data_IF_033587820069
#
_entry.id   IF_033587820069
#
_cell.length_a   1.000
_cell.length_b   1.000
_cell.length_c   1.000
_cell.angle_alpha   90.00
_cell.angle_beta   90.00
_cell.angle_gamma   90.00
#
_symmetry.space_group_name_H-M   'P 1'
#
loop_
_entity.id
_entity.type
_entity.pdbx_description
1 polymer ?
#
# COMPACT_ATOMS: atom_id res chain seq x y z
N UNK A 1 -9.62 65.99 -28.68
CA UNK A 1 -10.38 65.05 -27.98
C UNK A 1 -10.88 64.09 -28.82
N UNK A 2 -10.11 62.92 -29.70
CA UNK A 2 -10.39 61.74 -30.60
C UNK A 2 -10.49 60.70 -29.29
N UNK A 3 -11.44 60.22 -29.15
CA UNK A 3 -12.57 59.21 -28.24
C UNK A 3 -11.34 57.88 -28.26
N UNK A 4 -11.12 57.30 -26.78
CA UNK A 4 -10.52 56.62 -26.82
C UNK A 4 -10.70 54.97 -26.74
N UNK A 5 -12.23 55.46 -27.05
CA UNK A 5 -13.74 54.21 -26.72
C UNK A 5 -13.07 52.54 -28.00
N UNK A 6 -12.68 53.40 -29.25
CA UNK A 6 -12.39 52.57 -30.64
C UNK A 6 -10.91 51.63 -30.38
N UNK A 7 -9.95 52.29 -29.83
CA UNK A 7 -9.08 51.54 -28.87
C UNK A 7 -8.79 50.24 -28.26
N UNK A 8 -9.71 50.18 -27.25
CA UNK A 8 -9.76 49.33 -26.48
C UNK A 8 -10.30 47.88 -27.17
N UNK A 9 -11.22 47.61 -28.07
CA UNK A 9 -11.45 47.04 -28.81
C UNK A 9 -10.39 46.27 -29.73
N UNK A 10 -9.47 46.73 -30.68
CA UNK A 10 -8.88 46.28 -31.05
C UNK A 10 -7.55 46.16 -30.35
N UNK A 11 -7.25 46.28 -29.44
CA UNK A 11 -6.36 45.75 -28.14
C UNK A 11 -6.81 44.64 -27.67
N UNK A 12 -7.81 44.30 -27.67
CA UNK A 12 -8.44 43.01 -26.75
C UNK A 12 -8.71 42.02 -27.82
N UNK A 13 -8.79 42.39 -29.28
CA UNK A 13 -9.22 41.69 -30.36
C UNK A 13 -8.62 39.97 -30.44
N UNK A 14 -6.80 40.51 -30.59
CA UNK A 14 -6.10 39.28 -30.13
C UNK A 14 -6.58 38.00 -29.33
N UNK A 15 -6.82 38.55 -27.92
CA UNK A 15 -7.72 37.96 -26.99
C UNK A 15 -9.69 37.16 -27.56
N UNK A 16 -9.90 38.38 -28.06
CA UNK A 16 -11.42 37.57 -28.49
C UNK A 16 -11.05 36.60 -29.87
N UNK A 17 -10.49 36.80 -30.81
CA UNK A 17 -9.75 36.00 -31.55
C UNK A 17 -9.46 34.68 -30.70
N UNK A 18 -7.99 34.31 -29.91
CA UNK A 18 -8.15 33.46 -29.10
C UNK A 18 -9.37 32.48 -28.72
N UNK A 19 -10.02 33.09 -28.06
CA UNK A 19 -11.35 33.02 -27.49
C UNK A 19 -12.67 32.31 -28.42
N UNK A 20 -13.04 33.17 -29.24
CA UNK A 20 -13.62 32.84 -30.69
C UNK A 20 -13.60 32.05 -31.62
N UNK A 21 -12.45 31.68 -31.77
CA UNK A 21 -11.70 31.00 -33.14
C UNK A 21 -10.77 29.71 -32.29
N UNK A 22 -10.43 29.36 -31.57
CA UNK A 22 -9.54 28.36 -31.15
C UNK A 22 -10.45 27.57 -29.82
N UNK A 23 -10.98 28.65 -29.21
CA UNK A 23 -11.45 27.75 -27.73
C UNK A 23 -12.93 27.50 -28.18
N UNK A 24 -13.51 27.97 -29.18
CA UNK A 24 -14.59 27.61 -29.46
C UNK A 24 -15.01 26.60 -30.64
N UNK A 25 -13.73 26.01 -30.84
CA UNK A 25 -13.44 24.85 -32.01
C UNK A 25 -13.37 23.40 -30.97
N UNK A 26 -13.98 23.14 -29.81
CA UNK A 26 -14.01 22.37 -29.19
C UNK A 26 -14.23 20.93 -29.85
N UNK A 27 -14.96 20.73 -30.97
CA UNK A 27 -15.24 19.80 -31.77
C UNK A 27 -14.67 19.26 -33.10
N UNK A 28 -13.78 20.61 -33.34
CA UNK A 28 -12.32 19.99 -34.38
C UNK A 28 -11.37 20.21 -34.39
N UNK A 29 -10.76 19.92 -33.02
CA UNK A 29 -9.60 20.37 -32.71
C UNK A 29 -8.69 18.95 -32.83
N UNK A 30 -9.16 17.82 -32.98
CA UNK A 30 -8.54 16.19 -33.50
C UNK A 30 -7.73 16.64 -34.67
N UNK A 31 -7.91 17.31 -35.07
CA UNK A 31 -6.77 17.33 -36.55
C UNK A 31 -5.75 18.32 -36.04
N UNK A 32 -5.76 18.95 -34.83
CA UNK A 32 -4.29 19.78 -35.00
C UNK A 32 -3.27 18.90 -34.12
N UNK A 33 -1.96 18.90 -34.33
CA UNK A 33 -1.01 17.98 -34.06
C UNK A 33 -0.20 19.10 -32.63
N UNK A 34 -0.47 20.34 -32.93
CA UNK A 34 -0.16 21.36 -31.84
C UNK A 34 0.10 22.71 -32.43
N UNK A 35 -0.67 24.15 -31.82
CA UNK A 35 -0.61 25.33 -31.80
C UNK A 35 0.48 26.13 -31.16
N UNK A 36 1.22 26.54 -31.87
CA UNK A 36 2.52 27.17 -30.89
C UNK A 36 2.14 28.77 -31.35
N UNK A 37 1.93 29.78 -29.87
CA UNK A 37 1.99 31.13 -29.97
C UNK A 37 3.49 31.58 -30.14
N UNK A 38 3.31 32.62 -30.65
CA UNK A 38 4.91 33.42 -30.56
C UNK A 38 3.96 34.93 -30.26
N UNK A 39 4.74 34.94 -28.92
CA UNK A 39 4.17 36.21 -28.01
C UNK A 39 4.89 37.53 -28.76
N UNK A 40 4.82 37.87 -29.91
CA UNK A 40 5.97 39.21 -30.25
C UNK A 40 5.34 40.84 -29.95
N UNK A 41 4.38 40.64 -29.26
CA UNK A 41 3.68 41.48 -28.87
C UNK A 41 4.52 42.39 -26.94
N UNK A 42 5.31 43.15 -26.75
CA UNK A 42 5.34 42.93 -25.15
C UNK A 42 3.76 43.36 -24.31
N UNK A 43 2.90 43.77 -24.80
CA UNK A 43 1.67 43.88 -24.47
C UNK A 43 1.29 42.19 -23.45
N UNK A 44 0.81 41.45 -24.94
CA UNK A 44 0.93 40.19 -24.34
C UNK A 44 1.55 39.29 -24.06
N UNK A 45 2.85 39.54 -24.17
CA UNK A 45 3.97 38.87 -23.33
C UNK A 45 3.97 39.37 -21.61
N UNK A 46 3.83 40.39 -21.89
CA UNK A 46 3.67 40.76 -20.03
C UNK A 46 2.10 40.40 -19.27
N UNK A 47 1.08 40.31 -20.19
CA UNK A 47 -0.49 39.17 -19.64
C UNK A 47 -0.47 37.82 -19.72
N UNK A 48 0.58 37.15 -20.61
CA UNK A 48 0.29 35.79 -20.93
C UNK A 48 -0.03 34.86 -19.71
N UNK A 49 -0.09 35.22 -18.05
CA UNK A 49 -0.61 34.57 -17.08
C UNK A 49 -2.26 34.53 -17.18
N UNK A 50 -3.00 35.59 -18.05
CA UNK A 50 -4.39 35.27 -17.90
C UNK A 50 -4.96 34.66 -19.28
N UNK A 51 -4.51 34.08 -20.41
CA UNK A 51 -4.41 33.29 -21.10
C UNK A 51 -3.61 32.36 -21.62
N UNK A 52 -2.13 32.57 -21.28
CA UNK A 52 -1.58 31.15 -21.51
C UNK A 52 -1.27 30.48 -20.24
N UNK A 53 -2.05 29.22 -20.29
CA UNK A 53 -2.55 27.78 -18.84
C UNK A 53 -1.53 26.80 -19.61
N UNK A 54 -0.48 26.43 -18.75
CA UNK A 54 -0.81 24.97 -18.92
C UNK A 54 -1.41 24.09 -18.36
N UNK A 55 -1.96 23.09 -18.94
CA UNK A 55 -3.16 22.26 -18.65
C UNK A 55 -2.06 20.78 -18.03
N UNK A 56 -2.05 20.66 -17.04
CA UNK A 56 -1.20 19.43 -16.11
C UNK A 56 -1.56 18.14 -16.91
N UNK A 57 -2.69 17.87 -17.21
CA UNK A 57 -3.88 16.84 -17.75
C UNK A 57 -3.14 16.24 -19.02
N UNK A 58 -2.47 17.31 -19.49
CA UNK A 58 -1.53 16.64 -21.05
C UNK A 58 -0.37 16.31 -20.54
N UNK A 59 0.23 16.23 -19.21
CA UNK A 59 1.31 15.51 -18.97
C UNK A 59 1.48 15.06 -17.74
N UNK A 60 2.21 13.95 -17.80
CA UNK A 60 3.03 13.11 -16.87
C UNK A 60 4.18 13.34 -15.71
N UNK A 61 3.37 12.72 -14.47
CA UNK A 61 4.09 13.72 -13.54
C UNK A 61 5.34 13.65 -13.86
N UNK A 62 6.28 12.90 -14.22
CA UNK A 62 7.51 12.58 -14.79
C UNK A 62 7.71 13.84 -15.56
N UNK A 63 7.29 14.50 -16.42
CA UNK A 63 7.46 15.79 -16.92
C UNK A 63 7.18 17.00 -16.28
N UNK A 64 6.53 16.81 -15.22
CA UNK A 64 5.72 17.88 -14.30
C UNK A 64 6.91 17.98 -13.09
N UNK A 65 7.54 17.41 -12.56
CA UNK A 65 8.99 17.06 -12.01
C UNK A 65 10.13 17.52 -12.86
N UNK A 66 10.29 17.04 -14.15
CA UNK A 66 11.67 17.87 -14.46
C UNK A 66 11.35 19.47 -14.96
N UNK A 67 10.02 19.59 -15.55
CA UNK A 67 9.49 21.40 -15.21
C UNK A 67 9.97 21.53 -13.82
N UNK A 68 9.75 21.50 -12.81
CA UNK A 68 10.16 21.86 -11.88
C UNK A 68 11.81 22.31 -11.27
N UNK A 69 12.47 21.18 -12.05
CA UNK A 69 13.65 21.21 -11.84
C UNK A 69 14.34 21.71 -12.53
N UNK A 70 14.07 21.60 -14.16
CA UNK A 70 14.65 22.34 -15.13
C UNK A 70 14.28 24.01 -15.74
N UNK A 71 12.84 24.03 -15.13
CA UNK A 71 12.93 25.23 -15.96
C UNK A 71 13.46 26.71 -15.27
N UNK A 72 14.00 26.88 -16.28
CA UNK A 72 15.36 28.42 -16.34
C UNK A 72 14.41 29.40 -16.65
N UNK A 73 13.46 28.90 -17.82
CA UNK A 73 12.86 30.59 -17.92
C UNK A 73 11.59 30.80 -17.26
N UNK A 74 12.63 32.11 -16.49
CA UNK A 74 11.54 32.90 -15.43
C UNK A 74 10.78 33.51 -16.00
N UNK A 75 10.54 33.87 -17.01
CA UNK A 75 9.25 34.27 -18.34
C UNK A 75 8.59 33.37 -17.74
N UNK A 76 8.33 32.20 -17.80
CA UNK A 76 7.09 31.16 -17.62
C UNK A 76 7.24 30.75 -16.14
N UNK A 77 7.73 30.60 -15.42
CA UNK A 77 7.63 30.77 -13.82
C UNK A 77 6.42 30.76 -13.53
N UNK A 78 5.57 31.58 -13.11
CA UNK A 78 4.22 31.61 -13.00
C UNK A 78 3.03 30.95 -13.67
N UNK A 79 3.38 30.46 -14.73
CA UNK A 79 2.29 29.19 -15.80
C UNK A 79 2.77 28.08 -15.08
N UNK A 80 4.25 27.65 -15.26
CA UNK A 80 4.85 26.52 -14.32
C UNK A 80 4.12 26.03 -12.93
N UNK A 81 4.12 27.28 -11.94
CA UNK A 81 3.63 27.44 -10.19
C UNK A 81 1.83 26.71 -11.11
N UNK A 82 1.45 27.98 -11.74
CA UNK A 82 -0.12 27.75 -11.63
C UNK A 82 -0.52 26.08 -12.32
N UNK A 83 0.50 25.70 -13.06
CA UNK A 83 0.31 23.79 -13.47
C UNK A 83 0.18 23.36 -12.47
N UNK A 84 1.40 23.39 -11.54
CA UNK A 84 1.43 23.03 -10.46
C UNK A 84 0.57 22.83 -9.58
N UNK A 85 0.29 23.93 -8.88
CA UNK A 85 -1.23 24.59 -8.11
C UNK A 85 -2.56 23.89 -8.43
N UNK A 86 -2.89 23.75 -9.32
CA UNK A 86 -3.77 23.15 -10.80
C UNK A 86 -3.98 21.76 -9.78
N UNK A 87 -2.93 20.61 -10.18
CA UNK A 87 -2.67 19.22 -9.98
C UNK A 87 -2.95 19.28 -8.15
N UNK A 88 -2.29 20.23 -7.55
CA UNK A 88 -2.14 19.94 -6.08
C UNK A 88 -3.95 20.15 -5.37
N UNK A 89 -4.41 21.06 -6.29
CA UNK A 89 -6.48 21.22 -5.92
C UNK A 89 -7.30 20.49 -6.83
N UNK A 90 -6.95 19.44 -7.41
CA UNK A 90 -7.79 18.80 -8.33
C UNK A 90 -8.03 17.19 -7.49
N UNK A 91 -9.41 17.13 -7.26
CA UNK A 91 -9.74 16.38 -6.22
C UNK A 91 -9.56 14.90 -7.16
N UNK A 92 -9.36 14.50 -8.12
CA UNK A 92 -8.48 13.64 -9.09
C UNK A 92 -7.70 12.76 -8.96
N UNK A 93 -6.82 14.07 -8.40
CA UNK A 93 -5.53 13.63 -7.69
C UNK A 93 -4.99 13.20 -6.44
N UNK A 94 -5.13 11.80 -5.61
CA UNK A 94 -5.50 11.36 -4.55
C UNK A 94 -4.47 10.74 -4.19
N UNK A 95 -3.12 10.45 -4.73
CA UNK A 95 -1.91 9.47 -4.50
C UNK A 95 -1.08 10.60 -3.95
N UNK A 96 0.05 10.46 -2.75
CA UNK A 96 0.67 11.31 -2.79
C UNK A 96 2.10 10.60 -1.90
N UNK A 97 3.22 10.50 -2.36
CA UNK A 97 4.17 10.09 -2.11
C UNK A 97 5.35 11.09 -1.44
N UNK A 98 5.77 11.23 -0.54
CA UNK A 98 6.60 11.83 0.49
C UNK A 98 7.82 11.60 0.20
N UNK A 99 8.97 12.22 0.20
CA UNK A 99 10.55 12.08 -0.11
C UNK A 99 11.42 12.99 0.91
N UNK A 100 12.21 12.72 1.43
CA UNK A 100 13.06 13.49 2.49
C UNK A 100 14.17 14.01 2.34
N UNK A 101 14.35 13.92 0.66
CA UNK A 101 15.49 14.40 -0.03
C UNK A 101 15.30 13.87 -1.02
N UNK A 102 15.28 15.10 -2.45
CA UNK A 102 15.38 14.96 -3.53
C UNK A 102 16.35 13.97 -4.12
N UNK A 103 16.11 12.35 -4.70
CA UNK A 103 16.63 11.48 -5.49
C UNK A 103 15.79 11.29 -7.14
N UNK A 104 16.49 10.06 -7.70
CA UNK A 104 16.29 9.80 -8.57
C UNK A 104 15.09 8.62 -8.08
N UNK A 105 13.87 8.95 -8.91
CA UNK A 105 13.41 7.96 -8.93
C UNK A 105 12.37 6.90 -9.73
N UNK A 106 12.28 6.14 -9.56
CA UNK A 106 11.66 4.62 -10.75
C UNK A 106 10.36 5.03 -11.27
N UNK A 107 10.40 4.34 -12.59
CA UNK A 107 9.28 4.54 -13.50
C UNK A 107 7.89 4.20 -12.69
N UNK A 108 7.92 3.42 -12.07
CA UNK A 108 6.41 2.99 -11.08
C UNK A 108 5.96 3.89 -10.56
N UNK A 109 6.70 4.46 -9.80
CA UNK A 109 6.54 5.89 -8.83
C UNK A 109 5.45 7.13 -9.85
N UNK A 110 5.95 6.59 -11.13
CA UNK A 110 5.36 8.16 -11.61
C UNK A 110 4.13 7.40 -12.49
N UNK A 111 4.13 6.44 -12.34
CA UNK A 111 2.04 5.58 -12.73
C UNK A 111 1.65 5.41 -11.65
N UNK A 112 2.32 5.05 -10.97
CA UNK A 112 1.46 4.81 -9.11
C UNK A 112 1.27 6.33 -8.64
N UNK A 113 1.77 7.08 -8.50
CA UNK A 113 1.11 8.41 -7.54
C UNK A 113 1.03 9.53 -8.66
N UNK A 114 0.05 10.03 -7.99
CA UNK A 114 -0.38 11.81 -8.16
C UNK A 114 0.38 13.12 -8.30
N UNK A 115 0.94 12.54 -7.33
CA UNK A 115 2.25 13.79 -6.51
C UNK A 115 2.93 13.00 -6.18
N UNK A 116 4.64 13.77 -6.13
CA UNK A 116 6.06 13.70 -5.22
C UNK A 116 5.86 15.09 -4.82
N UNK A 117 6.66 15.33 -3.36
CA UNK A 117 7.39 15.87 -2.83
C UNK A 117 8.01 15.48 -2.32
N UNK A 118 8.98 16.71 -2.11
CA UNK A 118 10.68 16.31 -1.16
C UNK A 118 10.86 17.71 -0.18
N UNK A 119 10.84 17.04 0.67
CA UNK A 119 11.26 17.90 2.02
C UNK A 119 13.17 18.19 2.31
N UNK A 120 13.60 19.62 2.76
CA UNK A 120 14.81 19.57 3.12
C UNK A 120 15.19 19.56 3.95
N UNK A 121 16.53 18.91 4.47
CA UNK A 121 16.99 18.23 5.39
C UNK A 121 17.34 19.32 6.23
N UNK A 122 17.35 20.79 5.82
CA UNK A 122 17.78 21.94 6.79
C UNK A 122 16.35 22.64 7.27
N UNK A 123 15.57 22.33 6.97
CA UNK A 123 13.93 21.95 7.48
C UNK A 123 14.11 21.23 9.21
N UNK A 124 14.36 22.45 10.03
CA UNK A 124 13.89 21.64 11.67
C UNK A 124 12.85 20.89 11.55
N UNK A 125 12.16 20.62 10.78
CA UNK A 125 10.64 20.64 10.68
C UNK A 125 10.56 19.30 10.65
N UNK A 126 9.72 18.61 11.63
CA UNK A 126 9.12 16.82 12.05
C UNK A 126 8.25 16.97 10.49
N UNK A 127 7.57 15.71 10.48
CA UNK A 127 6.37 15.92 9.77
C UNK A 127 5.35 17.07 9.80
N UNK A 128 5.75 18.23 9.01
CA UNK A 128 4.98 19.06 9.51
C UNK A 128 3.99 19.26 9.97
N UNK A 129 3.08 19.30 11.28
CA UNK A 129 1.56 19.65 11.68
C UNK A 129 0.48 20.63 10.46
N UNK A 130 1.63 21.02 9.82
CA UNK A 130 1.19 21.89 8.71
C UNK A 130 2.05 21.66 7.00
N UNK A 131 2.18 20.50 6.88
CA UNK A 131 1.79 20.22 5.32
C UNK A 131 0.51 20.35 4.99
N UNK A 132 0.71 21.28 3.48
CA UNK A 132 -0.49 21.28 3.02
C UNK A 132 -0.58 20.27 2.04
N UNK A 133 -0.84 18.73 2.88
CA UNK A 133 -1.19 17.41 2.37
C UNK A 133 -2.34 18.37 1.51
N UNK A 134 -2.80 18.04 0.31
CA UNK A 134 -3.94 18.60 -0.13
C UNK A 134 -5.07 17.70 0.28
N UNK A 135 -6.25 18.59 0.62
CA UNK A 135 -7.12 17.47 1.49
C UNK A 135 -8.08 16.44 0.53
N UNK A 136 -7.74 16.28 -0.54
CA UNK A 136 -7.90 14.97 -1.44
C UNK A 136 -7.17 13.82 -1.63
N UNK A 137 -6.10 13.63 -0.45
CA UNK A 137 -5.47 12.89 -0.37
C UNK A 137 -6.09 11.77 0.22
N UNK A 138 -6.03 10.54 -0.75
CA UNK A 138 -6.73 9.15 -0.03
C UNK A 138 -5.57 8.30 0.40
N UNK A 139 -4.38 8.37 -0.63
CA UNK A 139 -3.64 7.64 -0.51
C UNK A 139 -2.57 8.27 0.07
N UNK A 140 -1.04 8.33 1.43
CA UNK A 140 -0.09 8.61 1.63
C UNK A 140 0.61 7.90 1.96
N UNK A 141 2.25 7.98 1.02
CA UNK A 141 2.95 7.32 1.46
C UNK A 141 4.34 7.73 1.66
N UNK A 142 4.95 7.27 3.07
CA UNK A 142 6.67 8.34 3.37
C UNK A 142 7.76 7.02 2.54
N UNK A 143 9.00 8.06 1.85
CA UNK A 143 9.84 7.61 1.70
C UNK A 143 11.17 8.17 2.14
N UNK A 144 11.72 7.41 3.32
CA UNK A 144 13.27 7.85 3.62
C UNK A 144 12.95 8.60 4.75
N UNK A 145 12.17 8.48 5.64
CA UNK A 145 12.55 10.14 6.72
C UNK A 145 12.51 9.05 7.48
N UNK A 146 13.43 9.67 8.41
CA UNK A 146 13.51 9.56 10.08
C UNK A 146 13.45 10.90 10.75
N UNK A 147 12.36 10.52 11.58
CA UNK A 147 11.56 11.30 12.39
C UNK A 147 12.54 11.50 13.60
N UNK A 148 13.69 11.30 14.10
CA UNK A 148 14.67 11.62 14.78
C UNK A 148 13.96 11.04 16.94
N UNK A 149 12.91 10.43 16.61
CA UNK A 149 12.62 9.98 17.83
C UNK A 149 10.96 10.82 17.97
N UNK A 150 10.87 12.02 16.98
CA UNK A 150 9.64 12.79 16.82
C UNK A 150 7.99 11.75 17.34
N UNK A 151 7.33 12.25 17.82
CA UNK A 151 5.55 12.09 17.85
C UNK A 151 5.15 12.57 16.89
N UNK A 152 4.62 11.73 16.37
CA UNK A 152 3.11 12.44 15.27
C UNK A 152 1.95 12.55 16.02
N UNK A 153 1.28 13.46 16.12
CA UNK A 153 0.71 14.12 16.93
C UNK A 153 -0.77 14.16 16.02
N UNK A 154 -2.19 14.11 17.23
CA UNK A 154 -3.12 14.27 16.24
C UNK A 154 -3.44 15.20 15.24
N UNK A 155 -3.92 15.26 14.54
CA UNK A 155 -4.10 15.89 12.86
C UNK A 155 -3.14 16.02 12.08
N UNK A 156 -2.13 15.45 12.22
CA UNK A 156 -0.44 15.63 11.19
C UNK A 156 -1.46 14.86 9.71
N UNK A 157 -2.32 13.84 9.70
CA UNK A 157 -2.51 13.32 8.33
C UNK A 157 -3.84 14.35 8.09
N UNK A 158 -4.02 14.28 6.71
CA UNK A 158 -5.82 14.58 6.37
C UNK A 158 -6.61 13.87 6.44
N UNK A 159 -8.28 14.34 7.23
CA UNK A 159 -9.13 13.52 7.66
C UNK A 159 -9.79 12.57 6.26
N UNK A 160 -9.27 12.69 5.16
CA UNK A 160 -9.48 11.91 3.76
C UNK A 160 -8.65 10.87 3.89
N UNK A 161 -7.50 10.49 4.29
CA UNK A 161 -6.32 9.21 3.93
C UNK A 161 -7.44 7.63 3.96
N UNK A 162 -7.48 7.41 3.83
CA UNK A 162 -7.59 6.00 3.43
C UNK A 162 -6.64 5.29 3.72
N UNK A 163 -5.43 5.43 2.57
CA UNK A 163 -4.27 4.30 2.88
C UNK A 163 -3.42 4.87 3.30
N UNK A 164 -2.68 4.46 4.39
CA UNK A 164 -1.31 4.92 5.00
C UNK A 164 -0.12 4.02 5.34
N UNK A 165 0.88 4.54 4.64
CA UNK A 165 1.94 3.83 4.03
C UNK A 165 3.07 4.87 5.18
N UNK A 166 2.99 4.14 6.52
CA UNK A 166 4.43 4.26 7.10
C UNK A 166 5.70 3.53 7.80
N UNK A 167 5.67 2.87 6.41
CA UNK A 167 7.00 1.47 6.51
C UNK A 167 8.32 2.29 6.32
N UNK A 168 8.25 3.23 5.64
CA UNK A 168 9.66 3.99 5.25
C UNK A 168 9.84 4.99 6.68
N UNK A 169 9.21 5.07 7.14
CA UNK A 169 9.49 6.08 8.81
C UNK A 169 10.17 5.08 9.52
N UNK A 170 10.99 6.01 10.31
CA UNK A 170 11.94 5.74 11.39
C UNK A 170 12.17 6.53 12.41
N UNK A 171 12.32 5.94 13.50
CA UNK A 171 12.84 6.40 14.88
C UNK A 171 11.31 7.40 15.06
N UNK A 172 9.84 6.95 15.08
CA UNK A 172 8.84 8.16 15.26
C UNK A 172 7.98 7.36 16.15
N UNK A 173 6.69 8.05 16.61
CA UNK A 173 6.27 7.55 18.49
C UNK A 173 4.62 8.06 17.35
N UNK A 174 3.72 7.05 18.13
CA UNK A 174 2.63 7.95 17.41
C UNK A 174 1.72 7.83 18.58
N UNK A 175 0.90 8.47 18.84
CA UNK A 175 -0.22 8.80 20.24
C UNK A 175 -1.34 8.66 20.13
N UNK A 176 -2.77 8.28 20.64
CA UNK A 176 -3.98 7.65 19.79
C UNK A 176 -4.24 9.53 19.56
N UNK A 177 -4.95 9.17 18.11
CA UNK A 177 -5.46 10.46 17.29
C UNK A 177 -4.67 10.33 15.93
N UNK A 178 -3.16 10.14 16.24
CA UNK A 178 -2.13 10.21 15.48
C UNK A 178 -2.98 9.76 13.89
N UNK A 179 -3.50 8.51 13.80
CA UNK A 179 -3.60 8.12 12.73
C UNK A 179 -5.39 8.09 12.51
N UNK A 180 -5.93 9.33 11.41
CA UNK A 180 -7.29 9.58 10.95
C UNK A 180 -8.03 8.01 11.48
N UNK A 181 -9.17 8.66 11.76
CA UNK A 181 -10.20 7.52 11.77
C UNK A 181 -10.65 7.02 10.35
N UNK A 182 -10.58 7.46 9.66
CA UNK A 182 -10.62 7.27 8.50
C UNK A 182 -10.13 5.86 7.39
N UNK A 183 -8.99 5.98 7.91
CA UNK A 183 -7.80 5.04 7.52
C UNK A 183 -8.22 3.82 7.44
N UNK A 184 -8.42 2.60 6.18
CA UNK A 184 -9.37 1.32 6.08
C UNK A 184 -7.91 0.89 5.78
N UNK A 185 -6.47 1.11 5.27
CA UNK A 185 -4.90 0.02 5.35
C UNK A 185 -3.74 1.04 5.93
N UNK A 186 -3.68 0.49 7.01
CA UNK A 186 -2.36 1.01 7.62
C UNK A 186 -0.89 0.35 7.49
N UNK A 187 -0.13 0.63 6.93
CA UNK A 187 1.28 0.31 7.16
C UNK A 187 2.27 0.91 7.51
N UNK A 188 2.36 0.02 9.21
CA UNK A 188 3.33 1.07 10.05
C UNK A 188 4.87 0.61 10.20
N UNK A 189 5.20 -0.52 8.77
CA UNK A 189 6.38 -0.90 8.11
C UNK A 189 6.87 -1.35 10.21
N UNK A 190 8.20 -0.91 10.12
CA UNK A 190 9.44 -1.42 11.48
C UNK A 190 8.88 -0.05 12.75
N UNK A 191 7.68 -0.73 13.35
CA UNK A 191 7.56 0.20 14.44
C UNK A 191 8.52 -0.32 15.86
N UNK A 192 8.79 0.51 16.31
CA UNK A 192 9.67 0.41 17.42
C UNK A 192 9.22 0.26 18.59
N UNK A 193 7.90 0.88 18.76
CA UNK A 193 7.37 1.76 20.18
C UNK A 193 6.28 0.22 20.19
N UNK A 194 5.67 0.39 21.56
CA UNK A 194 4.36 -0.84 22.25
C UNK A 194 3.44 0.27 21.17
N UNK A 195 2.57 -0.74 20.85
CA UNK A 195 1.58 0.13 20.02
C UNK A 195 0.25 -0.14 21.33
N UNK A 196 0.02 0.97 21.80
CA UNK A 196 -0.66 0.98 22.67
C UNK A 196 -2.87 1.29 22.53
N UNK A 197 -3.35 0.41 22.54
CA UNK A 197 -4.69 0.52 22.71
C UNK A 197 -5.32 2.07 22.02
N UNK A 198 -6.03 2.00 21.42
CA UNK A 198 -6.50 3.53 20.23
C UNK A 198 -5.83 3.80 19.40
N UNK A 199 -4.41 3.09 19.26
CA UNK A 199 -3.15 4.10 18.54
C UNK A 199 -3.60 3.75 17.14
N UNK A 200 -4.26 2.46 16.82
CA UNK A 200 -4.94 1.95 15.54
C UNK A 200 -6.28 1.90 15.42
N UNK A 201 -6.98 3.15 14.87
CA UNK A 201 -8.62 3.08 14.76
C UNK A 201 -9.15 2.08 14.30
N UNK A 202 -10.43 2.21 14.72
CA UNK A 202 -11.79 1.29 14.89
C UNK A 202 -11.90 1.35 13.24
N UNK A 203 -11.37 2.11 12.12
CA UNK A 203 -11.53 2.18 10.92
C UNK A 203 -10.61 1.20 9.91
N UNK A 204 -9.53 0.82 10.90
CA UNK A 204 -8.66 0.07 9.71
C UNK A 204 -9.03 -1.92 9.55
N UNK A 205 -8.91 -1.82 8.41
CA UNK A 205 -9.47 -3.25 7.99
C UNK A 205 -8.13 -4.02 7.26
N UNK A 206 -7.25 -3.74 7.22
CA UNK A 206 -5.60 -3.94 7.04
C UNK A 206 -4.51 -3.41 7.43
N UNK A 207 -3.65 -4.22 8.57
CA UNK A 207 -2.96 -3.84 8.81
C UNK A 207 -1.57 -4.85 9.04
N UNK A 208 -0.29 -3.98 8.61
CA UNK A 208 0.63 -4.30 8.51
C UNK A 208 1.84 -4.05 9.80
N UNK A 209 2.29 -4.90 10.69
CA UNK A 209 3.38 -4.67 11.58
C UNK A 209 4.31 -5.53 11.39
N UNK A 210 5.67 -4.44 11.12
CA UNK A 210 7.09 -5.05 10.75
C UNK A 210 8.08 -5.02 12.43
N UNK A 211 8.70 -5.36 12.47
CA UNK A 211 10.15 -5.15 13.46
C UNK A 211 11.58 -5.53 12.78
N UNK A 212 12.74 -4.79 12.96
CA UNK A 212 14.26 -5.50 13.20
C UNK A 212 14.11 -6.62 14.08
N UNK A 213 15.51 -6.98 14.13
CA UNK A 213 16.29 -8.66 14.92
C UNK A 213 15.59 -7.98 15.71
N UNK A 214 16.01 -6.70 16.38
CA UNK A 214 16.31 -6.37 17.79
C UNK A 214 15.51 -5.50 18.48
N UNK A 215 14.74 -4.72 18.26
CA UNK A 215 13.60 -3.73 18.58
C UNK A 215 12.52 -4.31 18.73
N UNK A 216 12.52 -5.61 18.31
CA UNK A 216 10.34 -5.85 18.17
C UNK A 216 9.84 -5.45 19.67
N UNK A 217 8.80 -5.06 19.90
CA UNK A 217 8.06 -4.66 20.77
C UNK A 217 6.47 -5.31 20.72
N UNK A 218 6.28 -6.11 22.03
CA UNK A 218 5.36 -7.11 21.64
C UNK A 218 3.96 -6.30 21.71
N UNK A 219 2.68 -7.19 21.10
CA UNK A 219 1.65 -6.97 21.31
C UNK A 219 1.20 -6.50 22.86
N UNK A 220 0.20 -5.95 23.07
CA UNK A 220 -0.71 -5.81 24.30
C UNK A 220 -2.27 -6.12 23.90
N UNK A 221 -2.49 -6.51 24.67
CA UNK A 221 -4.30 -7.07 24.42
C UNK A 221 -4.98 -5.34 23.81
N UNK A 222 -5.91 -5.23 23.03
CA UNK A 222 -6.75 -4.64 22.57
C UNK A 222 -5.86 -3.38 21.84
N UNK A 223 -4.33 -4.15 21.33
CA UNK A 223 -3.42 -2.87 20.50
C UNK A 223 -3.83 -3.24 19.07
N UNK A 224 -4.76 -4.34 18.80
CA UNK A 224 -5.12 -4.51 17.18
C UNK A 224 -6.71 -4.59 17.25
N UNK A 225 -7.34 -3.47 16.81
CA UNK A 225 -8.79 -3.56 17.04
C UNK A 225 -9.84 -4.32 16.32
N UNK A 226 -10.82 -4.51 17.08
CA UNK A 226 -11.76 -5.78 16.33
C UNK A 226 -12.25 -5.39 14.77
N UNK A 227 -11.93 -4.30 14.26
CA UNK A 227 -11.85 -4.41 12.67
C UNK A 227 -11.31 -4.92 11.88
N UNK A 228 -10.08 -4.96 12.22
CA UNK A 228 -9.13 -5.93 11.53
C UNK A 228 -9.45 -7.24 10.77
N UNK A 229 -9.28 -7.36 9.51
CA UNK A 229 -10.01 -8.38 9.17
C UNK A 229 -8.27 -9.24 8.23
N UNK A 230 -7.48 -8.31 7.85
CA UNK A 230 -5.91 -8.70 7.76
C UNK A 230 -5.20 -8.08 8.44
N UNK A 231 -4.28 -9.21 9.15
CA UNK A 231 -2.95 -8.63 9.96
C UNK A 231 -1.80 -9.65 9.12
N UNK A 232 -0.70 -8.84 8.74
CA UNK A 232 0.63 -8.90 8.18
C UNK A 232 1.56 -8.70 9.58
N UNK A 233 2.25 -9.58 10.26
CA UNK A 233 2.75 -9.62 11.48
C UNK A 233 3.87 -10.25 10.95
N UNK A 234 5.25 -9.56 10.80
CA UNK A 234 6.63 -9.86 10.99
C UNK A 234 7.49 -9.37 12.09
N UNK A 235 7.30 -9.84 13.36
CA UNK A 235 8.02 -9.03 14.53
C UNK A 235 8.50 -10.28 15.51
N UNK A 236 9.73 -10.17 16.16
CA UNK A 236 10.37 -11.59 16.52
C UNK A 236 9.79 -11.40 17.99
N UNK A 237 8.79 -10.84 18.65
CA UNK A 237 8.15 -11.22 19.79
C UNK A 237 6.68 -11.90 19.31
N UNK A 238 6.30 -13.00 20.53
CA UNK A 238 5.81 -13.83 20.95
C UNK A 238 3.88 -13.18 20.80
N UNK A 239 2.93 -13.58 19.90
CA UNK A 239 1.84 -13.38 20.14
C UNK A 239 1.25 -14.80 21.40
N UNK A 240 1.03 -13.96 22.61
CA UNK A 240 0.36 -14.72 23.54
C UNK A 240 -1.58 -14.72 22.77
N UNK A 241 -2.18 -16.08 23.79
CA UNK A 241 -3.21 -15.77 23.76
C UNK A 241 -4.77 -14.30 23.95
N UNK A 242 -5.40 -14.19 23.43
CA UNK A 242 -6.31 -12.63 23.27
C UNK A 242 -5.33 -11.52 22.54
N UNK A 243 -4.32 -12.04 21.92
CA UNK A 243 -3.71 -10.44 21.52
C UNK A 243 -3.91 -10.04 19.90
N UNK A 244 -4.63 -11.37 19.45
CA UNK A 244 -5.30 -10.96 18.09
C UNK A 244 -6.81 -10.97 18.36
N UNK A 245 -7.55 -10.07 17.60
CA UNK A 245 -8.78 -9.87 17.63
C UNK A 245 -9.66 -11.21 17.00
N UNK A 246 -10.62 -11.42 17.19
CA UNK A 246 -11.39 -12.47 16.73
C UNK A 246 -12.03 -12.21 15.08
N UNK A 247 -11.59 -11.02 14.59
CA UNK A 247 -12.26 -10.43 13.58
C UNK A 247 -11.29 -11.02 12.19
N UNK A 248 -10.36 -11.47 12.81
CA UNK A 248 -9.05 -11.61 11.45
C UNK A 248 -9.39 -12.87 10.98
N UNK A 249 -9.71 -12.66 9.65
CA UNK A 249 -9.55 -13.48 8.18
C UNK A 249 -8.62 -14.25 7.82
N UNK A 250 -7.45 -13.15 8.28
CA UNK A 250 -6.24 -13.44 7.00
C UNK A 250 -4.83 -13.10 7.98
N UNK A 251 -3.78 -14.01 8.72
CA UNK A 251 -2.83 -13.90 9.48
C UNK A 251 -1.51 -14.07 8.42
N UNK A 252 -0.92 -13.08 8.30
CA UNK A 252 0.57 -13.68 7.58
C UNK A 252 1.65 -13.33 8.84
N UNK A 253 2.28 -14.35 9.06
CA UNK A 253 3.07 -14.33 10.20
C UNK A 253 4.86 -14.59 9.00
N UNK A 254 5.14 -13.33 8.98
CA UNK A 254 7.00 -12.86 8.54
C UNK A 254 8.10 -13.95 8.91
N UNK A 255 8.74 -13.61 8.52
CA UNK A 255 10.22 -14.50 8.95
C UNK A 255 10.52 -14.25 10.08
N UNK A 256 10.61 -13.40 10.70
CA UNK A 256 11.25 -12.41 11.95
C UNK A 256 10.16 -13.56 13.12
N UNK A 257 9.01 -13.89 13.03
CA UNK A 257 8.53 -14.38 13.82
C UNK A 257 8.64 -16.31 14.23
N UNK A 258 9.69 -16.51 15.47
CA UNK A 258 10.16 -17.56 15.34
C UNK A 258 9.69 -17.88 16.85
N UNK A 259 8.47 -18.06 17.48
CA UNK A 259 7.62 -18.49 18.65
C UNK A 259 6.76 -19.94 18.07
N UNK A 260 7.22 -20.41 18.52
CA UNK A 260 5.77 -21.69 18.53
C UNK A 260 4.40 -21.54 18.41
N UNK A 261 3.43 -21.48 17.74
CA UNK A 261 2.32 -21.24 18.25
C UNK A 261 1.13 -22.46 19.38
N UNK A 262 0.67 -21.52 20.45
CA UNK A 262 0.48 -22.33 21.41
C UNK A 262 -1.31 -22.28 21.61
N UNK A 263 -1.92 -23.26 22.08
CA UNK A 263 -3.22 -23.03 21.80
C UNK A 263 -4.05 -21.63 22.07
N UNK A 264 -4.50 -21.61 21.23
CA UNK A 264 -5.75 -20.43 20.93
C UNK A 264 -5.14 -18.70 21.12
N UNK A 265 -3.98 -19.38 20.50
CA UNK A 265 -3.14 -18.21 19.43
C UNK A 265 -3.91 -17.56 18.29
N UNK A 266 -4.52 -18.79 17.57
CA UNK A 266 -4.98 -17.82 16.15
C UNK A 266 -6.61 -17.54 16.56
N UNK A 267 -6.95 -17.09 15.98
CA UNK A 267 -8.34 -16.69 15.93
C UNK A 267 -9.77 -17.34 15.21
N UNK A 268 -10.69 -17.53 15.79
CA UNK A 268 -11.47 -18.50 15.61
C UNK A 268 -12.15 -18.28 14.57
N UNK A 269 -12.47 -17.09 13.66
CA UNK A 269 -12.45 -16.62 12.24
C UNK A 269 -11.87 -17.19 10.64
N UNK A 270 -10.20 -16.91 11.46
CA UNK A 270 -9.23 -17.79 10.81
C UNK A 270 -9.71 -18.09 9.57
N UNK A 271 -9.48 -18.19 7.76
CA UNK A 271 -9.61 -18.40 6.90
C UNK A 271 -8.57 -18.75 5.95
N UNK A 272 -7.68 -17.99 6.01
CA UNK A 272 -6.08 -18.13 5.34
C UNK A 272 -4.87 -17.70 6.66
N UNK A 273 -4.12 -18.75 6.83
CA UNK A 273 -2.94 -18.33 7.44
C UNK A 273 -1.95 -18.46 6.45
N UNK A 274 -0.73 -17.66 7.09
CA UNK A 274 0.25 -17.85 6.17
C UNK A 274 1.39 -17.83 6.64
N UNK A 275 2.33 -19.07 7.26
CA UNK A 275 3.86 -18.31 8.03
C UNK A 275 5.01 -18.78 6.75
N UNK A 276 5.43 -17.78 7.08
CA UNK A 276 7.02 -17.85 6.61
C UNK A 276 8.27 -18.29 7.44
N UNK A 277 8.23 -19.02 8.33
CA UNK A 277 8.52 -19.45 9.45
C UNK A 277 9.96 -19.55 9.21
N UNK A 278 11.19 -19.26 9.65
CA UNK A 278 12.61 -19.66 9.63
C UNK A 278 13.26 -20.98 10.64
N UNK A 279 11.95 -21.30 11.37
CA UNK A 279 12.44 -22.60 12.24
C UNK A 279 11.88 -23.85 11.51
N UNK A 280 12.14 -24.97 12.23
CA UNK A 280 11.19 -26.11 11.96
C UNK A 280 9.93 -26.06 13.03
N UNK A 281 8.44 -25.92 12.52
CA UNK A 281 7.79 -25.90 13.75
C UNK A 281 6.61 -27.20 13.70
N UNK A 282 6.59 -27.53 14.97
CA UNK A 282 5.78 -28.31 14.99
C UNK A 282 4.44 -28.18 15.02
N UNK A 283 3.27 -27.92 14.35
CA UNK A 283 1.46 -27.82 14.82
C UNK A 283 0.78 -28.71 15.19
N UNK A 284 1.04 -29.07 16.58
CA UNK A 284 1.01 -30.07 17.46
C UNK A 284 -0.97 -29.86 17.49
N UNK A 285 -1.60 -31.11 18.34
CA UNK A 285 -3.16 -30.90 17.84
C UNK A 285 -3.80 -29.92 18.48
N UNK A 286 -5.02 -29.43 17.68
CA UNK A 286 -5.90 -27.85 17.86
C UNK A 286 -5.30 -27.00 17.34
N UNK A 287 -3.85 -26.76 16.98
CA UNK A 287 -3.60 -25.74 16.49
C UNK A 287 -4.73 -24.58 16.06
N UNK A 288 -4.74 -25.09 14.53
CA UNK A 288 -5.28 -24.87 12.91
C UNK A 288 -6.94 -24.22 13.75
N UNK A 289 -8.02 -23.34 13.61
CA UNK A 289 -9.05 -23.07 13.77
C UNK A 289 -9.69 -23.74 12.63
N UNK A 290 -10.78 -24.28 12.94
CA UNK A 290 -11.69 -25.31 11.72
C UNK A 290 -11.88 -24.02 10.92
N UNK A 291 -11.95 -22.98 10.92
CA UNK A 291 -12.84 -22.43 9.85
C UNK A 291 -11.46 -22.44 8.37
N UNK A 292 -10.37 -22.70 8.73
CA UNK A 292 -9.05 -22.82 7.98
C UNK A 292 -9.24 -23.62 6.53
N UNK A 293 -9.18 -22.50 5.50
CA UNK A 293 -9.17 -23.48 4.14
C UNK A 293 -8.24 -23.09 3.15
N UNK A 294 -7.25 -21.84 3.73
CA UNK A 294 -5.76 -21.86 3.02
C UNK A 294 -4.85 -21.84 4.13
N UNK A 295 -3.59 -22.60 4.12
CA UNK A 295 -2.69 -22.59 4.90
C UNK A 295 -1.12 -23.14 4.33
N UNK A 296 -0.59 -22.26 4.52
CA UNK A 296 1.20 -22.32 3.93
C UNK A 296 2.26 -22.26 5.27
N UNK A 297 2.71 -23.36 5.06
CA UNK A 297 3.93 -23.45 6.17
C UNK A 297 5.24 -24.05 5.63
N UNK A 298 6.41 -23.13 5.45
CA UNK A 298 7.28 -23.47 5.08
C UNK A 298 8.52 -24.19 6.20
N UNK A 299 8.91 -25.30 5.83
CA UNK A 299 9.79 -26.56 7.04
C UNK A 299 8.91 -26.24 8.34
N UNK A 300 7.93 -27.45 7.99
CA UNK A 300 7.38 -27.42 9.29
C UNK A 300 6.63 -28.85 9.56
N UNK A 301 6.37 -29.81 10.88
CA UNK A 301 5.42 -30.72 10.72
C UNK A 301 4.16 -30.47 10.67
N UNK A 302 2.86 -30.79 10.31
CA UNK A 302 1.84 -30.79 10.57
C UNK A 302 1.45 -32.33 10.77
N UNK A 303 0.99 -32.13 11.93
CA UNK A 303 0.23 -33.85 12.59
C UNK A 303 -1.46 -33.47 12.12
N UNK A 304 -2.03 -35.12 12.17
CA UNK A 304 -2.89 -34.98 11.48
C UNK A 304 -3.98 -34.31 12.29
N UNK A 305 -3.66 -34.21 13.63
CA UNK A 305 -4.68 -33.32 14.78
C UNK A 305 -4.81 -31.90 14.65
N UNK A 306 -3.59 -31.54 14.07
CA UNK A 306 -3.53 -29.94 14.19
C UNK A 306 -4.40 -29.20 13.47
N UNK A 307 -6.05 -29.25 13.08
CA UNK A 307 -6.83 -28.67 12.89
C UNK A 307 -8.25 -29.46 13.95
N UNK A 308 -8.71 -28.36 14.60
CA UNK A 308 -9.65 -28.46 15.88
C UNK A 308 -11.15 -29.07 15.01
N UNK A 309 -11.62 -29.82 15.30
CA UNK A 309 -12.43 -30.72 15.16
C UNK A 309 -13.66 -29.83 14.56
N UNK A 310 -14.61 -30.17 13.70
CA UNK A 310 -15.99 -29.19 13.38
C UNK A 310 -16.93 -30.19 13.08
N UNK A 311 -18.02 -30.14 13.71
CA UNK A 311 -18.86 -30.74 13.38
C UNK A 311 -19.65 -29.82 12.02
N UNK A 312 -19.52 -28.99 11.53
CA UNK A 312 -20.42 -28.08 10.91
C UNK A 312 -19.89 -27.93 9.85
N UNK A 313 -19.06 -28.12 9.66
CA UNK A 313 -18.02 -27.86 8.12
C UNK A 313 -17.45 -29.03 7.24
N UNK A 314 -17.70 -29.47 6.43
CA UNK A 314 -16.89 -29.68 5.59
C UNK A 314 -15.69 -28.97 5.28
N UNK A 315 -14.46 -29.11 6.15
CA UNK A 315 -13.17 -28.10 5.54
C UNK A 315 -12.43 -29.00 4.45
N UNK A 316 -12.87 -28.00 2.97
CA UNK A 316 -11.86 -28.21 1.93
C UNK A 316 -10.76 -27.57 2.02
N UNK A 317 -10.03 -28.23 2.86
CA UNK A 317 -8.66 -27.38 3.49
C UNK A 317 -7.54 -27.55 2.22
N UNK A 318 -7.12 -26.16 1.48
CA UNK A 318 -6.29 -26.02 0.38
C UNK A 318 -4.60 -25.58 1.37
N UNK A 319 -3.55 -26.73 1.29
CA UNK A 319 -2.20 -26.51 1.96
C UNK A 319 -1.62 -25.89 1.06
N UNK A 320 -0.64 -25.02 1.17
CA UNK A 320 1.00 -24.76 0.38
C UNK A 320 2.18 -25.24 0.82
N UNK A 321 2.36 -26.30 1.06
CA UNK A 321 3.63 -27.12 0.97
C UNK A 321 4.73 -26.56 0.36
N UNK A 322 6.00 -26.27 1.29
CA UNK A 322 7.18 -26.44 0.45
C UNK A 322 7.75 -27.75 0.15
N UNK A 323 8.93 -27.97 -0.57
CA UNK A 323 9.46 -29.30 -0.99
C UNK A 323 10.52 -29.91 0.19
N UNK A 324 10.87 -28.76 1.30
CA UNK A 324 11.43 -28.89 2.38
C UNK A 324 10.54 -29.99 3.61
N UNK A 325 9.32 -29.71 3.15
CA UNK A 325 8.22 -30.57 4.19
C UNK A 325 8.46 -32.24 3.94
N UNK A 326 9.01 -32.89 2.70
CA UNK A 326 8.93 -33.56 2.47
C UNK A 326 10.28 -34.71 2.28
N UNK A 327 11.04 -33.86 3.48
CA UNK A 327 12.43 -33.95 3.51
C UNK A 327 12.52 -34.94 5.34
N UNK A 328 11.37 -35.10 6.08
CA UNK A 328 10.78 -35.00 7.53
C UNK A 328 9.43 -35.84 7.06
N UNK A 329 9.00 -35.55 6.27
CA UNK A 329 7.50 -35.84 6.25
C UNK A 329 6.82 -36.49 5.32
N UNK A 330 6.30 -37.33 5.29
CA UNK A 330 5.68 -38.49 4.31
C UNK A 330 4.19 -37.93 3.86
N UNK A 331 3.61 -37.83 2.53
CA UNK A 331 2.04 -38.21 2.12
C UNK A 331 1.21 -38.95 3.36
N UNK A 332 1.41 -39.41 4.30
CA UNK A 332 0.53 -40.17 4.90
C UNK A 332 0.57 -39.48 6.12
N UNK A 333 1.32 -38.47 6.34
CA UNK A 333 1.40 -37.49 7.50
C UNK A 333 0.42 -36.04 7.09
N UNK A 334 -0.44 -35.90 5.92
CA UNK A 334 -1.22 -35.17 5.55
C UNK A 334 -2.48 -35.17 6.58
N UNK A 335 -3.15 -34.28 6.51
CA UNK A 335 -4.03 -34.49 7.52
C UNK A 335 -5.21 -35.04 6.70
N UNK A 336 -6.56 -35.82 6.82
CA UNK A 336 -7.33 -36.13 6.19
C UNK A 336 -8.60 -34.78 5.93
N UNK A 337 -8.45 -33.70 6.45
CA UNK A 337 -8.55 -33.00 6.23
C UNK A 337 -8.71 -31.81 4.55
N UNK A 338 -7.73 -32.44 4.86
CA UNK A 338 -6.63 -31.51 3.92
C UNK A 338 -7.04 -32.09 2.21
N UNK A 339 -8.26 -31.44 1.22
CA UNK A 339 -8.66 -32.04 -0.23
C UNK A 339 -7.51 -31.74 -1.06
N UNK A 340 -6.75 -30.76 -1.14
CA UNK A 340 -6.02 -30.27 -1.84
C UNK A 340 -4.58 -29.57 -1.12
N UNK A 341 -3.12 -29.98 -1.76
CA UNK A 341 -2.21 -29.52 -1.47
C UNK A 341 -1.41 -28.79 -3.14
N UNK A 342 -0.48 -27.46 -2.99
CA UNK A 342 0.29 -27.29 -3.19
C UNK A 342 1.55 -27.54 -3.41
N UNK A 343 2.63 -27.91 -4.10
CA UNK A 343 3.98 -27.96 -3.80
C UNK A 343 4.69 -27.77 -5.40
N UNK A 344 5.21 -26.11 -5.31
CA UNK A 344 5.91 -25.71 -6.49
C UNK A 344 5.25 -25.98 -7.42
N UNK A 345 5.58 -26.40 -8.63
CA UNK A 345 4.43 -25.91 -9.47
C UNK A 345 3.20 -27.48 -9.82
N UNK A 346 3.43 -28.33 -8.94
CA UNK A 346 2.38 -29.51 -9.01
C UNK A 346 1.32 -28.83 -8.12
N UNK A 347 0.19 -29.69 -8.17
CA UNK A 347 -0.79 -29.39 -7.25
C UNK A 347 -1.74 -30.76 -7.00
N UNK A 348 -1.76 -31.44 -6.04
CA UNK A 348 -2.17 -32.73 -5.34
C UNK A 348 -3.82 -32.34 -5.02
N UNK A 349 -4.64 -33.25 -5.45
CA UNK A 349 -5.68 -33.40 -4.89
C UNK A 349 -6.19 -34.66 -3.91
N UNK A 350 -6.82 -34.82 -3.09
CA UNK A 350 -7.35 -36.42 -2.21
C UNK A 350 -8.09 -36.95 -3.00
N UNK A 351 -8.24 -38.31 -3.30
CA UNK A 351 -8.84 -38.87 -3.86
C UNK A 351 -9.17 -39.80 -3.22
N UNK A 352 -9.11 -40.69 -1.53
CA UNK A 352 -9.27 -40.73 -0.84
C UNK A 352 -8.12 -40.84 0.30
N UNK A 353 -8.61 -41.92 1.69
CA UNK A 353 -7.50 -41.24 3.03
C UNK A 353 -5.97 -41.19 2.78
N UNK A 354 -5.40 -42.16 1.47
CA UNK A 354 -3.86 -42.57 1.17
C UNK A 354 -3.68 -41.92 -0.44
N UNK A 355 -4.41 -41.46 -1.14
CA UNK A 355 -4.17 -41.23 -2.42
C UNK A 355 -3.98 -40.50 -2.71
N UNK A 356 -3.83 -39.20 -3.35
CA UNK A 356 -3.47 -38.35 -4.06
C UNK A 356 -3.56 -38.31 -5.64
N UNK A 357 -3.96 -37.44 -6.42
CA UNK A 357 -4.11 -36.85 -7.76
C UNK A 357 -3.44 -36.27 -7.77
N UNK A 358 -2.06 -36.50 -8.91
CA UNK A 358 -0.79 -35.01 -9.18
C UNK A 358 -0.97 -34.09 -10.49
N UNK A 359 -1.20 -32.82 -10.48
CA UNK A 359 -1.56 -32.33 -11.57
C UNK A 359 -0.23 -31.55 -11.98
N UNK A 360 0.97 -31.35 -13.23
CA UNK A 360 1.79 -30.81 -13.47
C UNK A 360 1.49 -29.75 -14.16
N UNK A 361 1.41 -28.05 -13.56
CA UNK A 361 1.34 -27.19 -14.70
C UNK A 361 1.41 -26.70 -16.18
N UNK A 362 2.58 -27.77 -15.95
CA UNK A 362 3.34 -27.73 -17.85
C UNK A 362 3.23 -29.27 -18.43
N UNK A 363 3.08 -30.26 -17.73
CA UNK A 363 2.94 -31.46 -18.32
C UNK A 363 1.82 -32.35 -18.62
N UNK A 364 0.76 -32.13 -18.28
CA UNK A 364 -0.85 -33.17 -17.89
C UNK A 364 -0.85 -33.34 -16.30
N UNK A 365 -1.84 -34.58 -16.21
CA UNK A 365 -1.88 -35.07 -15.01
C UNK A 365 -1.63 -36.44 -15.11
N UNK A 366 -0.43 -36.41 -13.69
CA UNK A 366 -0.31 -38.01 -13.12
C UNK A 366 -0.96 -39.02 -12.34
N UNK A 367 -1.73 -39.84 -12.36
CA UNK A 367 -2.52 -40.65 -11.32
C UNK A 367 -1.38 -41.94 -10.81
N UNK A 368 -0.71 -41.35 -9.53
CA UNK A 368 0.01 -41.91 -8.72
C UNK A 368 0.87 -43.18 -9.47
N UNK A 369 1.85 -42.33 -10.18
CA UNK A 369 3.67 -43.18 -10.02
C UNK A 369 3.92 -42.79 -8.65
N UNK A 370 3.54 -43.42 -7.84
CA UNK A 370 4.46 -43.45 -6.46
C UNK A 370 5.81 -42.54 -6.25
N UNK A 371 5.29 -41.43 -5.54
CA UNK A 371 5.86 -40.83 -4.39
C UNK A 371 6.28 -41.78 -3.39
N UNK A 372 7.13 -43.11 -3.65
CA UNK A 372 7.96 -44.03 -2.60
C UNK A 372 9.10 -43.38 -2.54
N UNK A 373 9.79 -43.57 -1.26
CA UNK A 373 10.81 -42.45 -0.99
C UNK A 373 11.30 -40.98 -0.71
#
# INVERSE_FOLDING_TARGET
MLDNKYNKSILDLPYHILKDRIFHVENELEILDGICFSLTCKRFYMNRDRYLVFNYKYYPLKFIERVRDTASMKSYSHQYQQMIDSRLSDSQCQRMILFREKQEVSADIFSTYDYIEYYDENSEVAIPPNVHLPDSVTTLTFMMYDLNGQTIEPNTFPPAVKELDLSNLTNYKLTVGSIPSGVLELNLGKYHHVLEEGIVPHGVKRLTIASDHRNGKPLVAGSIPDSVEILHYSNACKIEPNMLPESIEILYLGFLYKHQLEHEVLPPRLKKFVWNSPINVDLEENILPPTISHFNVKKSVLYPEAIMPSETVETRLEIHLDLSYFKNNSLDDIPLAVQKFLVNTFTARRINDNTFLCLNRGRGGFTSDILTK
#
